data_IF_282896187574
#
_entry.id   IF_282896187574
#
_cell.length_a   1.000
_cell.length_b   1.000
_cell.length_c   1.000
_cell.angle_alpha   90.00
_cell.angle_beta   90.00
_cell.angle_gamma   90.00
#
_symmetry.space_group_name_H-M   'P 1'
#
loop_
_entity.id
_entity.type
_entity.pdbx_description
1 polymer ?
#
# COMPACT_ATOMS: atom_id res chain seq x y z
N UNK A 1 7.31 6.60 -10.41
CA UNK A 1 6.09 6.53 -9.76
C UNK A 1 5.92 8.05 -8.87
N UNK A 2 7.07 7.99 -7.94
CA UNK A 2 7.11 8.98 -6.93
C UNK A 2 7.24 10.57 -7.88
N UNK A 3 8.12 10.61 -8.79
CA UNK A 3 8.66 12.14 -9.41
C UNK A 3 6.63 11.91 -10.42
N UNK A 4 5.99 11.24 -10.62
CA UNK A 4 4.57 11.53 -11.24
C UNK A 4 3.78 12.39 -10.51
N UNK A 5 3.79 11.31 -9.27
CA UNK A 5 2.53 11.94 -8.24
C UNK A 5 3.53 13.18 -7.65
N UNK A 6 4.29 13.71 -7.22
CA UNK A 6 4.70 14.68 -6.87
C UNK A 6 3.98 15.64 -7.77
N UNK A 7 3.75 15.91 -8.85
CA UNK A 7 3.18 16.95 -10.02
C UNK A 7 2.09 16.80 -10.35
N UNK A 8 1.45 16.23 -9.28
CA UNK A 8 0.05 15.77 -9.31
C UNK A 8 -1.20 17.16 -9.22
N UNK A 9 -1.97 17.48 -9.02
CA UNK A 9 -3.14 18.53 -8.37
C UNK A 9 -2.94 17.37 -6.94
N UNK A 10 -3.10 18.78 -6.06
CA UNK A 10 -2.44 18.63 -4.36
C UNK A 10 -4.30 19.30 -3.74
N UNK A 11 -4.79 18.72 -3.80
CA UNK A 11 -5.94 18.94 -2.74
C UNK A 11 -5.73 19.01 -1.26
N UNK A 12 -5.84 20.38 -0.12
CA UNK A 12 -5.59 20.61 0.86
C UNK A 12 -6.04 19.58 1.79
N UNK A 13 -4.85 18.56 2.11
CA UNK A 13 -5.31 17.66 2.93
C UNK A 13 -6.27 18.14 3.91
N UNK A 14 -7.59 17.61 4.43
CA UNK A 14 -8.44 17.61 5.77
C UNK A 14 -8.17 16.89 6.80
N UNK A 15 -7.59 17.85 7.39
CA UNK A 15 -6.85 17.11 8.84
C UNK A 15 -7.57 16.84 9.88
N UNK A 16 -7.59 15.96 10.25
CA UNK A 16 -8.59 15.23 11.31
C UNK A 16 -7.93 14.77 12.75
N UNK A 17 -8.25 14.78 14.00
CA UNK A 17 -7.92 14.35 14.90
C UNK A 17 -6.52 14.96 15.69
N UNK A 18 -5.47 14.37 15.53
CA UNK A 18 -4.16 14.61 16.19
C UNK A 18 -2.93 15.06 15.18
N UNK A 19 -3.64 15.14 13.59
CA UNK A 19 -2.97 15.87 12.63
C UNK A 19 -4.10 17.52 12.89
N UNK A 20 -4.84 17.15 13.10
CA UNK A 20 -6.05 18.90 13.31
C UNK A 20 -4.82 19.59 14.33
N UNK A 21 -4.58 19.05 15.50
CA UNK A 21 -4.15 19.71 16.64
C UNK A 21 -2.85 20.11 16.81
N UNK A 22 -1.92 19.42 15.45
CA UNK A 22 -1.00 19.30 15.40
C UNK A 22 -0.62 20.88 14.37
N UNK A 23 -1.90 20.65 13.39
CA UNK A 23 -1.94 21.86 12.68
C UNK A 23 -2.31 23.34 12.83
N UNK A 24 -3.01 23.27 14.39
CA UNK A 24 -3.20 24.47 15.08
C UNK A 24 -1.99 24.90 15.87
N UNK A 25 -0.67 24.37 15.58
CA UNK A 25 0.70 24.71 16.36
C UNK A 25 1.05 26.08 15.48
N UNK A 26 1.75 27.17 15.92
CA UNK A 26 2.84 27.94 15.30
C UNK A 26 3.85 27.09 14.41
N UNK A 27 3.62 27.79 13.57
CA UNK A 27 4.70 27.09 12.53
C UNK A 27 6.48 26.25 12.75
N UNK A 28 6.84 27.23 13.76
CA UNK A 28 8.00 26.52 14.12
C UNK A 28 7.93 24.93 15.15
N UNK A 29 6.32 25.64 16.27
CA UNK A 29 6.50 24.76 17.41
C UNK A 29 5.95 23.11 16.51
N UNK A 30 4.73 23.77 15.35
CA UNK A 30 4.62 22.45 14.36
C UNK A 30 6.14 21.76 14.15
N UNK A 31 6.42 22.10 13.37
CA UNK A 31 7.62 21.54 12.60
C UNK A 31 8.74 20.36 13.63
N UNK A 32 9.14 21.41 14.64
CA UNK A 32 9.68 20.82 15.80
C UNK A 32 8.85 19.47 16.13
N UNK A 33 7.30 19.64 16.60
CA UNK A 33 6.95 18.60 16.81
C UNK A 33 6.67 17.48 15.88
N UNK A 34 6.87 17.69 14.84
CA UNK A 34 6.64 16.60 13.46
C UNK A 34 8.00 16.16 13.35
N UNK A 35 8.86 17.02 13.30
CA UNK A 35 10.59 16.13 13.43
C UNK A 35 10.61 14.86 14.53
N UNK A 36 10.36 15.72 15.51
CA UNK A 36 10.65 14.95 16.76
C UNK A 36 9.33 13.39 16.82
N UNK A 37 8.50 13.18 16.16
CA UNK A 37 7.93 12.56 16.22
C UNK A 37 8.17 11.56 15.09
N UNK A 38 8.42 12.26 14.12
CA UNK A 38 9.29 11.25 12.93
C UNK A 38 10.49 10.37 13.50
N UNK A 39 11.58 11.43 14.16
CA UNK A 39 12.91 10.95 14.50
C UNK A 39 12.66 9.99 15.62
N UNK A 40 11.67 10.06 16.47
CA UNK A 40 11.42 8.68 17.88
C UNK A 40 10.75 7.90 17.01
N UNK A 41 9.86 8.24 16.51
CA UNK A 41 8.89 6.85 15.19
C UNK A 41 10.44 5.88 15.19
N UNK A 42 10.90 6.47 14.22
CA UNK A 42 11.98 6.44 13.58
C UNK A 42 12.89 5.26 14.57
N UNK A 43 13.77 5.83 15.39
CA UNK A 43 14.20 5.00 16.22
C UNK A 43 13.90 3.97 17.45
N UNK A 44 12.24 4.39 17.39
CA UNK A 44 11.67 2.99 18.07
C UNK A 44 11.45 1.81 16.77
N UNK A 45 11.28 2.04 16.04
CA UNK A 45 11.14 0.82 14.71
C UNK A 45 12.43 0.30 14.46
N UNK A 46 13.73 1.05 14.31
CA UNK A 46 14.79 1.05 13.94
C UNK A 46 15.23 -0.27 15.57
N UNK A 47 15.21 0.27 16.67
CA UNK A 47 15.41 -0.72 17.85
C UNK A 47 14.74 -1.98 18.63
N UNK A 48 13.47 -1.70 18.04
CA UNK A 48 12.19 -2.87 17.83
C UNK A 48 12.01 -3.93 17.07
N UNK A 49 12.11 -3.67 15.38
CA UNK A 49 12.24 -4.74 14.15
C UNK A 49 12.53 -5.83 15.08
N UNK A 50 14.55 -6.28 15.10
CA UNK A 50 14.74 -6.98 15.14
C UNK A 50 14.07 -8.07 16.26
N UNK A 51 14.23 -7.32 17.52
CA UNK A 51 13.32 -7.94 18.82
C UNK A 51 11.93 -8.79 18.42
N UNK A 52 11.41 -7.53 17.72
CA UNK A 52 10.00 -8.06 17.50
C UNK A 52 9.73 -9.23 16.54
N UNK A 53 10.64 -9.24 15.50
CA UNK A 53 11.09 -10.51 14.31
C UNK A 53 10.95 -11.45 15.29
N UNK A 54 12.47 -11.63 15.85
CA UNK A 54 13.10 -13.06 16.99
C UNK A 54 11.90 -13.24 17.47
N UNK A 55 11.24 -12.09 18.61
CA UNK A 55 9.97 -12.57 19.83
C UNK A 55 8.79 -13.52 18.80
N UNK A 56 8.50 -12.40 17.73
CA UNK A 56 7.04 -13.54 16.89
C UNK A 56 7.63 -14.74 16.73
N UNK A 57 8.93 -15.26 16.07
CA UNK A 57 8.66 -16.56 15.83
C UNK A 57 9.04 -17.34 17.08
N UNK A 58 9.68 -17.12 18.32
CA UNK A 58 10.25 -17.88 19.47
C UNK A 58 8.63 -18.05 20.14
N UNK A 59 7.92 -17.26 20.53
CA UNK A 59 6.67 -16.88 20.57
C UNK A 59 5.57 -18.03 20.02
N UNK A 60 5.82 -18.06 18.41
CA UNK A 60 5.21 -19.16 17.85
C UNK A 60 5.30 -20.39 17.85
N UNK A 61 6.71 -20.36 17.82
CA UNK A 61 7.22 -21.65 17.63
C UNK A 61 6.67 -22.77 18.95
N UNK A 62 6.96 -21.78 20.28
CA UNK A 62 6.40 -22.55 21.66
C UNK A 62 5.08 -22.50 22.11
N UNK A 63 4.33 -21.96 21.18
CA UNK A 63 2.69 -22.30 21.01
C UNK A 63 2.77 -23.94 19.64
N UNK A 64 3.21 -24.05 18.97
CA UNK A 64 3.64 -24.83 18.15
C UNK A 64 2.94 -24.45 16.29
N UNK A 65 2.69 -23.19 16.16
CA UNK A 65 2.67 -22.54 14.93
C UNK A 65 3.80 -22.19 14.37
N UNK A 66 3.67 -22.97 12.94
CA UNK A 66 4.31 -23.13 11.83
C UNK A 66 5.35 -21.40 11.77
N UNK A 67 6.20 -21.45 11.07
CA UNK A 67 7.44 -20.59 11.53
C UNK A 67 6.71 -19.76 9.87
N UNK A 68 6.46 -20.23 9.14
CA UNK A 68 6.29 -19.46 7.77
C UNK A 68 5.04 -19.23 8.22
N UNK A 69 3.58 -19.75 8.52
CA UNK A 69 2.46 -18.97 9.06
C UNK A 69 2.72 -17.44 9.61
N UNK A 70 4.07 -17.38 10.71
CA UNK A 70 4.48 -16.43 11.37
C UNK A 70 4.70 -15.40 10.25
N UNK A 71 5.70 -15.90 9.86
CA UNK A 71 6.81 -14.54 9.19
C UNK A 71 6.02 -13.99 8.05
N UNK A 72 4.90 -15.03 7.14
CA UNK A 72 4.32 -14.78 6.21
C UNK A 72 3.18 -14.28 5.84
N UNK A 73 2.28 -14.52 7.34
CA UNK A 73 0.69 -13.73 7.58
C UNK A 73 1.00 -12.79 9.19
N UNK A 74 1.65 -13.20 9.90
CA UNK A 74 1.25 -12.80 11.35
C UNK A 74 2.02 -11.08 10.67
N UNK A 75 3.85 -11.37 10.56
CA UNK A 75 4.30 -10.30 11.05
C UNK A 75 3.89 -9.70 9.97
N UNK A 76 3.27 -9.52 8.88
CA UNK A 76 2.74 -8.22 7.80
C UNK A 76 1.18 -7.77 8.51
N UNK A 77 0.71 -8.98 8.72
CA UNK A 77 -0.82 -8.54 9.16
C UNK A 77 -0.47 -7.42 10.38
N UNK A 78 0.44 -7.54 11.80
CA UNK A 78 0.62 -6.88 13.01
C UNK A 78 1.26 -5.63 12.25
N UNK A 79 2.34 -5.41 11.61
CA UNK A 79 3.32 -4.52 10.92
C UNK A 79 2.54 -3.20 10.20
N UNK A 80 0.99 -4.10 9.05
CA UNK A 80 0.37 -3.32 8.33
C UNK A 80 -1.19 -2.68 9.39
N UNK A 81 -1.14 -3.23 10.11
CA UNK A 81 -2.53 -2.89 10.96
C UNK A 81 -2.76 -1.87 11.31
N UNK A 82 -1.26 -0.65 11.65
CA UNK A 82 -2.19 0.94 11.52
C UNK A 82 -2.09 1.41 10.51
N UNK A 83 -1.84 0.85 8.96
CA UNK A 83 -2.09 1.33 7.48
C UNK A 83 -3.70 0.85 7.40
N UNK A 84 -4.29 -0.55 7.63
CA UNK A 84 -5.90 -1.05 7.44
C UNK A 84 -6.56 -0.29 8.52
N UNK A 85 -6.16 0.29 9.57
CA UNK A 85 -7.55 0.97 10.87
C UNK A 85 -7.37 2.37 9.87
N UNK A 86 -6.41 3.46 9.32
CA UNK A 86 -6.54 4.88 9.05
C UNK A 86 -7.23 4.42 7.82
N UNK A 87 -7.21 3.63 6.75
CA UNK A 87 -7.79 2.90 5.90
C UNK A 87 -9.29 2.56 6.10
N UNK A 88 -9.80 2.28 7.34
CA UNK A 88 -10.96 1.75 7.85
C UNK A 88 -11.93 3.08 8.34
N UNK A 89 -11.06 3.74 8.89
CA UNK A 89 -11.57 5.23 9.82
C UNK A 89 -11.96 5.72 8.23
N UNK A 90 -11.21 5.52 7.39
CA UNK A 90 -11.27 6.73 5.92
C UNK A 90 -12.88 6.29 5.01
N UNK A 91 -12.69 5.24 5.24
CA UNK A 91 -14.19 3.87 4.77
C UNK A 91 -15.99 4.42 5.08
N UNK A 92 -15.40 4.31 6.81
CA UNK A 92 -15.91 4.55 7.19
C UNK A 92 -17.10 6.13 8.12
N UNK A 93 -16.08 6.72 7.50
CA UNK A 93 -16.70 8.20 7.25
C UNK A 93 -17.16 8.30 6.07
N UNK A 94 -17.34 7.29 5.28
CA UNK A 94 -17.57 8.02 3.20
C UNK A 94 -16.48 8.04 2.47
N UNK A 95 -15.11 8.38 2.75
CA UNK A 95 -14.29 8.28 2.37
C UNK A 95 -13.45 7.54 1.37
N UNK A 96 -14.33 7.05 0.68
CA UNK A 96 -13.80 5.40 0.45
C UNK A 96 -12.90 5.47 -0.60
N UNK A 97 -13.03 6.49 -1.54
CA UNK A 97 -11.84 6.64 -2.78
C UNK A 97 -10.45 6.74 -1.97
N UNK A 98 -10.56 7.59 -1.05
CA UNK A 98 -9.34 8.28 -0.34
C UNK A 98 -9.04 6.93 0.70
N UNK A 99 -9.57 6.13 1.19
CA UNK A 99 -9.31 4.64 1.97
C UNK A 99 -8.70 3.52 0.39
N UNK A 100 -9.18 3.53 -0.42
CA UNK A 100 -9.01 2.76 -1.62
C UNK A 100 -7.65 3.42 -2.15
N UNK A 101 -7.61 4.53 -2.13
CA UNK A 101 -6.56 5.67 -3.23
C UNK A 101 -4.93 4.82 -2.03
N UNK A 102 -4.55 5.54 -0.78
CA UNK A 102 -4.10 4.96 -0.11
C UNK A 102 -3.49 3.31 0.19
N UNK A 103 -4.73 2.15 0.42
CA UNK A 103 -4.44 1.29 -0.01
C UNK A 103 -3.63 0.72 -1.31
N UNK A 104 -3.91 1.54 -2.29
CA UNK A 104 -3.49 0.95 -4.05
C UNK A 104 -2.30 1.82 -3.69
N UNK A 105 -1.76 3.03 -3.30
CA UNK A 105 -0.52 3.33 -3.39
C UNK A 105 0.63 2.89 -2.51
N UNK A 106 0.10 2.49 -0.89
CA UNK A 106 1.14 1.36 -0.12
C UNK A 106 1.53 0.08 -1.00
N UNK A 107 0.04 -0.86 -1.89
CA UNK A 107 0.68 -1.86 -2.70
C UNK A 107 1.65 -1.89 -3.84
N UNK A 108 1.39 -0.67 -4.42
CA UNK A 108 2.79 0.06 -5.18
C UNK A 108 3.85 0.27 -4.55
N UNK A 109 3.80 1.02 -3.50
CA UNK A 109 5.21 0.80 -2.83
C UNK A 109 5.89 -0.45 -2.21
N UNK A 110 5.27 -1.41 -1.82
CA UNK A 110 5.34 -2.30 -1.34
C UNK A 110 6.07 -3.43 -2.28
N UNK A 111 5.26 -3.47 -3.85
CA UNK A 111 5.66 -4.00 -4.73
C UNK A 111 6.83 -3.57 -5.46
N UNK A 112 7.23 -2.64 -5.28
CA UNK A 112 8.26 -1.91 -6.45
C UNK A 112 9.42 -1.29 -4.75
N UNK A 113 9.65 -0.36 -4.00
CA UNK A 113 10.24 0.15 -3.24
C UNK A 113 10.86 -0.83 -2.18
N UNK A 114 10.04 -2.02 -1.43
CA UNK A 114 10.22 -2.93 -1.06
C UNK A 114 11.03 -4.12 -1.60
N UNK A 115 10.14 -4.92 -2.35
CA UNK A 115 10.88 -5.56 -3.17
C UNK A 115 12.19 -5.34 -3.65
N UNK A 116 12.73 -4.25 -4.72
CA UNK A 116 13.64 -3.26 -4.49
C UNK A 116 14.59 -3.14 -3.69
N UNK A 117 14.49 -3.19 -2.51
CA UNK A 117 15.26 -2.50 -1.20
C UNK A 117 15.75 -3.60 -0.45
N UNK A 118 15.17 -5.37 -0.69
CA UNK A 118 15.25 -6.20 -0.17
C UNK A 118 17.22 -6.42 -0.49
N UNK A 119 17.31 -6.86 -2.05
CA UNK A 119 18.83 -7.28 -2.77
C UNK A 119 19.33 -5.94 -2.02
N UNK A 120 19.21 -5.11 -1.51
CA UNK A 120 20.34 -4.35 -1.12
C UNK A 120 20.43 -3.93 0.23
N UNK A 121 19.36 -4.69 1.33
CA UNK A 121 19.26 -4.97 2.66
C UNK A 121 20.07 -6.39 3.05
N UNK A 122 19.76 -7.25 1.86
CA UNK A 122 20.87 -8.40 1.89
C UNK A 122 22.15 -8.05 1.94
N UNK A 123 22.83 -7.19 1.28
CA UNK A 123 24.15 -6.87 0.90
C UNK A 123 24.65 -6.03 1.58
N UNK A 124 23.87 -5.10 2.56
CA UNK A 124 24.52 -4.16 3.61
C UNK A 124 24.10 -5.24 4.76
N UNK A 125 23.17 -6.52 4.84
CA UNK A 125 23.55 -7.05 5.91
C UNK A 125 24.34 -7.96 6.02
N UNK A 126 25.44 -8.21 5.23
CA UNK A 126 26.22 -9.17 5.08
C UNK A 126 25.88 -10.21 4.19
N UNK A 127 25.11 -10.37 3.30
CA UNK A 127 24.59 -11.49 2.61
C UNK A 127 25.29 -11.04 0.93
N UNK A 128 25.14 -12.00 0.06
CA UNK A 128 26.05 -11.75 -1.11
C UNK A 128 25.38 -10.94 -2.48
N UNK A 129 25.85 -10.75 -3.33
CA UNK A 129 25.39 -9.98 -4.34
C UNK A 129 24.18 -10.44 -5.12
N UNK A 130 23.85 -11.82 -5.19
CA UNK A 130 22.96 -12.53 -5.46
C UNK A 130 21.63 -12.37 -4.45
N UNK A 131 20.36 -12.37 -4.36
CA UNK A 131 19.65 -12.73 -3.79
C UNK A 131 18.90 -13.94 -4.72
N UNK A 132 19.24 -14.89 -4.03
CA UNK A 132 18.94 -15.94 -4.76
C UNK A 132 17.34 -16.81 -3.81
N UNK A 133 16.24 -16.87 -4.59
CA UNK A 133 15.16 -17.63 -4.29
C UNK A 133 15.08 -18.42 -4.35
N UNK A 134 14.49 -19.53 -3.65
CA UNK A 134 14.03 -21.19 -3.44
C UNK A 134 13.03 -21.36 -4.63
N UNK A 135 12.41 -22.74 -5.26
CA UNK A 135 11.58 -22.72 -5.84
C UNK A 135 10.17 -22.33 -5.39
N UNK A 136 10.12 -22.44 -3.56
CA UNK A 136 9.06 -21.81 -3.16
C UNK A 136 8.76 -20.56 -3.39
N UNK A 137 9.54 -19.61 -2.88
CA UNK A 137 9.66 -17.99 -2.72
C UNK A 137 9.27 -18.13 -4.20
N UNK A 138 10.03 -18.52 -5.52
CA UNK A 138 9.07 -18.48 -6.88
C UNK A 138 8.08 -18.20 -6.71
N UNK A 139 7.64 -19.58 -6.44
CA UNK A 139 6.66 -19.71 -6.92
C UNK A 139 5.29 -18.98 -5.73
N UNK A 140 5.90 -18.38 -4.43
CA UNK A 140 4.87 -17.11 -3.97
C UNK A 140 5.31 -15.64 -4.47
N UNK A 141 6.23 -15.60 -5.03
CA UNK A 141 6.52 -14.16 -5.98
C UNK A 141 5.64 -14.42 -6.95
N UNK A 142 5.64 -15.56 -7.82
CA UNK A 142 4.79 -15.87 -8.81
C UNK A 142 2.89 -15.73 -8.80
N UNK A 143 2.27 -16.33 -7.75
CA UNK A 143 1.09 -16.40 -6.52
C UNK A 143 1.00 -14.58 -6.40
N UNK A 144 1.43 -13.87 -5.65
CA UNK A 144 1.97 -12.75 -5.18
C UNK A 144 1.22 -11.66 -6.96
N UNK A 145 2.43 -11.91 -7.80
CA UNK A 145 2.36 -11.73 -9.42
C UNK A 145 0.92 -11.39 -9.82
N UNK A 146 0.37 -13.04 -9.94
CA UNK A 146 -1.05 -12.92 -10.40
C UNK A 146 -1.69 -12.51 -9.35
N UNK A 147 -2.11 -12.35 -8.77
CA UNK A 147 -3.03 -11.70 -7.59
C UNK A 147 -2.80 -10.09 -7.69
N UNK A 148 -1.69 -9.47 -7.81
CA UNK A 148 -1.30 -8.11 -7.84
C UNK A 148 -2.19 -7.80 -9.52
N UNK A 149 -1.88 -8.79 -10.37
CA UNK A 149 -2.45 -8.80 -12.10
C UNK A 149 -3.39 -8.50 -11.66
N UNK A 150 -4.75 -9.58 -11.04
CA UNK A 150 -5.88 -9.63 -11.23
C UNK A 150 -6.65 -8.34 -10.36
N UNK A 151 -5.73 -8.14 -9.28
CA UNK A 151 -6.44 -6.72 -8.17
C UNK A 151 -6.35 -5.49 -9.77
N UNK A 152 -5.09 -5.18 -10.59
CA UNK A 152 -5.23 -3.99 -11.36
C UNK A 152 -5.95 -4.51 -12.44
N UNK A 153 -6.57 -5.55 -12.62
CA UNK A 153 -7.97 -5.66 -13.80
C UNK A 153 -8.69 -5.59 -13.24
N UNK A 154 -8.91 -5.63 -11.80
CA UNK A 154 -10.53 -5.21 -11.13
C UNK A 154 -10.77 -3.91 -11.31
N UNK A 155 -9.85 -2.88 -10.66
CA UNK A 155 -9.19 -1.25 -10.84
C UNK A 155 -9.30 -0.72 -11.86
N UNK A 156 -9.17 -1.63 -12.96
CA UNK A 156 -8.78 -0.79 -13.94
C UNK A 156 -10.21 0.08 -14.88
N UNK A 157 -11.16 -0.25 -14.55
CA UNK A 157 -12.42 0.39 -14.79
C UNK A 157 -13.06 1.74 -13.88
N UNK A 158 -11.74 1.94 -12.70
CA UNK A 158 -12.09 2.75 -12.12
C UNK A 158 -13.57 2.93 -10.97
N UNK A 159 -13.97 1.28 -11.00
CA UNK A 159 -15.13 0.90 -10.24
C UNK A 159 -14.77 -0.42 -9.76
N UNK A 160 -14.61 -0.23 -8.05
CA UNK A 160 -14.24 -1.24 -7.11
C UNK A 160 -16.00 -1.55 -6.75
N UNK A 161 -16.33 -2.46 -7.29
CA UNK A 161 -17.68 -3.21 -6.83
C UNK A 161 -17.61 -4.39 -5.83
N UNK A 162 -18.78 -4.58 -5.30
CA UNK A 162 -18.76 -5.37 -4.23
C UNK A 162 -18.47 -6.81 -4.35
N UNK A 163 -18.68 -7.39 -5.65
CA UNK A 163 -18.76 -8.34 -5.58
C UNK A 163 -16.59 -8.51 -6.19
N UNK A 164 -15.97 -7.77 -6.93
CA UNK A 164 -14.68 -7.58 -6.71
C UNK A 164 -13.95 -7.53 -5.67
N UNK A 165 -14.53 -7.23 -4.38
CA UNK A 165 -13.99 -7.13 -3.24
C UNK A 165 -13.97 -8.69 -2.59
N UNK A 166 -15.18 -9.18 -2.42
CA UNK A 166 -15.31 -10.35 -2.40
C UNK A 166 -14.97 -11.69 -2.93
N UNK A 167 -14.55 -11.45 -4.19
CA UNK A 167 -13.28 -12.36 -5.01
C UNK A 167 -11.84 -12.08 -4.39
N UNK A 168 -11.68 -11.09 -4.02
CA UNK A 168 -10.54 -10.43 -3.73
C UNK A 168 -10.29 -11.10 -2.58
N UNK A 169 -11.01 -11.10 -1.13
CA UNK A 169 -11.42 -11.57 -0.41
C UNK A 169 -11.35 -13.27 -0.23
N UNK A 170 -12.00 -13.67 -1.25
CA UNK A 170 -12.52 -14.94 -0.81
C UNK A 170 -11.52 -16.06 -1.54
N UNK A 171 -10.97 -15.55 -2.64
CA UNK A 171 -9.29 -15.91 -2.95
C UNK A 171 -8.12 -15.70 -1.89
N UNK A 172 -8.18 -14.72 -1.79
CA UNK A 172 -6.81 -14.54 -0.48
C UNK A 172 -7.21 -15.49 0.44
N UNK A 173 -8.26 -16.05 1.33
CA UNK A 173 -8.58 -16.87 2.00
C UNK A 173 -8.44 -18.31 1.83
N UNK A 174 -8.86 -18.85 0.73
CA UNK A 174 -8.90 -19.66 0.18
C UNK A 174 -6.93 -20.62 -0.13
N UNK A 175 -6.51 -19.41 -0.09
CA UNK A 175 -4.74 -19.15 -0.46
C UNK A 175 -4.12 -19.82 1.03
N UNK A 176 -4.80 -19.36 1.93
CA UNK A 176 -4.40 -19.90 3.63
C UNK A 176 -3.88 -21.11 3.66
N UNK A 177 -4.75 -22.35 3.07
CA UNK A 177 -4.61 -23.99 3.36
C UNK A 177 -3.75 -24.31 2.57
N UNK A 178 -3.13 -23.70 1.30
CA UNK A 178 -2.74 -24.19 0.17
C UNK A 178 -1.25 -23.77 0.86
N UNK A 179 -1.16 -25.28 0.63
CA UNK A 179 0.45 -25.48 1.51
C UNK A 179 1.35 -26.23 0.07
N UNK A 180 0.81 -26.78 -0.71
CA UNK A 180 1.53 -27.54 -2.06
C UNK A 180 1.24 -26.62 -2.96
N UNK A 181 2.54 -26.51 -3.79
CA UNK A 181 2.95 -26.01 -4.97
C UNK A 181 1.95 -26.34 -5.99
N UNK A 182 1.42 -27.56 -6.51
CA UNK A 182 0.15 -27.42 -7.07
C UNK A 182 -1.30 -26.89 -6.68
N UNK A 183 -1.34 -26.18 -6.05
CA UNK A 183 -2.34 -25.55 -5.01
C UNK A 183 -2.14 -24.13 -5.42
N UNK A 184 -0.96 -23.71 -5.07
CA UNK A 184 -0.33 -22.57 -5.60
C UNK A 184 -0.66 -21.84 -6.99
N UNK A 185 0.19 -23.30 -7.81
CA UNK A 185 -0.26 -22.96 -8.84
C UNK A 185 -1.71 -22.70 -9.82
N UNK A 186 -2.61 -23.74 -8.92
CA UNK A 186 -4.24 -23.64 -9.84
C UNK A 186 -4.40 -21.94 -9.20
N UNK A 187 -4.17 -21.82 -8.11
CA UNK A 187 -4.84 -20.23 -7.58
C UNK A 187 -3.88 -19.50 -8.94
N UNK A 188 -2.25 -19.74 -8.94
CA UNK A 188 -2.08 -18.27 -9.66
C UNK A 188 -2.84 -18.58 -11.21
N UNK A 189 -3.27 -20.06 -11.95
CA UNK A 189 -4.11 -20.02 -12.62
C UNK A 189 -5.45 -19.17 -12.85
N UNK A 190 -6.28 -19.65 -11.65
CA UNK A 190 -7.28 -18.80 -11.19
C UNK A 190 -7.18 -17.25 -11.43
N UNK A 191 -6.58 -16.44 -10.64
CA UNK A 191 -5.59 -15.56 -10.94
C UNK A 191 -5.69 -14.89 -12.54
N UNK A 192 -5.03 -15.50 -12.77
CA UNK A 192 -4.67 -14.89 -14.51
C UNK A 192 -5.77 -15.13 -14.87
N UNK A 193 -6.75 -16.27 -15.16
CA UNK A 193 -7.91 -16.33 -16.17
C UNK A 193 -8.80 -14.89 -15.18
N UNK A 194 -9.33 -14.81 -14.15
CA UNK A 194 -10.12 -13.48 -13.93
C UNK A 194 -9.30 -12.30 -14.16
N UNK A 195 -7.99 -12.20 -14.30
CA UNK A 195 -7.41 -10.96 -14.66
C UNK A 195 -7.41 -10.70 -16.35
N UNK A 196 -7.15 -11.85 -16.91
CA UNK A 196 -7.46 -12.01 -18.48
C UNK A 196 -9.08 -11.48 -18.97
N UNK A 197 -9.70 -12.28 -18.33
CA UNK A 197 -11.07 -11.94 -18.44
C UNK A 197 -11.39 -10.37 -17.87
N UNK A 198 -11.03 -9.96 -17.04
CA UNK A 198 -10.81 -8.44 -16.09
C UNK A 198 -10.21 -7.37 -17.24
N UNK A 199 -9.23 -7.98 -17.89
CA UNK A 199 -8.41 -6.93 -19.01
C UNK A 199 -9.56 -7.41 -20.39
N UNK A 200 -9.60 -8.15 -20.63
CA UNK A 200 -10.65 -8.06 -21.88
C UNK A 200 -11.89 -7.47 -21.94
N UNK A 201 -12.60 -7.03 -20.71
CA UNK A 201 -13.94 -6.57 -20.91
C UNK A 201 -13.42 -4.96 -20.41
N UNK A 202 -12.00 -4.52 -20.10
CA UNK A 202 -11.78 -3.38 -19.64
C UNK A 202 -10.60 -2.99 -20.57
N UNK A 203 -10.89 -3.64 -21.72
CA UNK A 203 -9.42 -3.26 -22.51
C UNK A 203 -9.70 -2.32 -23.25
N UNK A 204 -10.89 -1.23 -23.47
CA UNK A 204 -10.42 -0.02 -23.96
C UNK A 204 -10.54 1.07 -22.98
N UNK A 205 -10.44 0.94 -21.76
CA UNK A 205 -9.25 1.67 -20.67
C UNK A 205 -8.04 1.45 -20.18
N UNK A 206 -7.77 0.45 -20.51
CA UNK A 206 -6.23 -0.47 -20.79
C UNK A 206 -4.92 0.28 -21.74
N UNK A 207 -5.63 0.84 -22.76
CA UNK A 207 -4.91 2.01 -23.73
C UNK A 207 -4.67 3.36 -23.12
N UNK A 208 -5.63 3.71 -21.88
CA UNK A 208 -5.83 4.97 -21.32
C UNK A 208 -5.17 5.24 -20.27
N UNK A 209 -5.74 4.21 -19.54
CA UNK A 209 -4.01 4.19 -18.63
C UNK A 209 -2.70 3.36 -18.20
N UNK A 210 -2.39 3.11 -19.25
CA UNK A 210 -1.01 2.80 -20.21
C UNK A 210 -0.47 4.42 -20.72
N UNK A 211 -0.99 5.05 -20.78
CA UNK A 211 -0.99 5.99 -21.68
C UNK A 211 -0.68 7.66 -20.61
N UNK A 212 -1.50 7.23 -19.70
CA UNK A 212 -1.90 8.57 -18.68
C UNK A 212 -0.36 8.52 -17.95
N UNK A 213 0.24 7.82 -17.18
CA UNK A 213 1.36 8.35 -17.09
C UNK A 213 2.53 9.33 -17.47
N UNK A 214 2.83 9.41 -19.29
CA UNK A 214 3.51 9.44 -20.33
C UNK A 214 2.30 11.11 -21.01
N UNK A 215 1.30 11.00 -21.11
CA UNK A 215 0.52 12.40 -22.07
C UNK A 215 -0.38 13.17 -21.30
N UNK A 216 -0.19 12.39 -19.45
CA UNK A 216 -1.25 13.53 -18.97
C UNK A 216 -0.60 14.93 -18.60
N UNK A 217 -0.85 15.76 -19.41
CA UNK A 217 -1.02 17.21 -18.40
C UNK A 217 -1.28 17.37 -16.86
N UNK A 218 -0.83 17.36 -16.45
CA UNK A 218 -1.73 17.74 -14.81
C UNK A 218 -2.81 18.77 -14.76
N UNK A 219 -3.66 18.57 -14.53
CA UNK A 219 -5.24 19.55 -14.63
C UNK A 219 -4.97 19.94 -13.95
N UNK A 220 -4.37 21.36 -13.85
CA UNK A 220 -4.12 23.18 -13.48
C UNK A 220 -5.62 22.97 -13.13
N UNK A 221 -5.86 22.71 -11.95
CA UNK A 221 -7.39 23.75 -11.36
C UNK A 221 -6.55 25.09 -10.59
N UNK A 222 -6.91 26.23 -12.07
CA UNK A 222 -6.79 27.74 -11.44
C UNK A 222 -7.91 27.64 -9.86
N UNK A 223 -7.19 27.60 -8.97
CA UNK A 223 -7.51 27.98 -7.34
C UNK A 223 -8.55 28.84 -7.43
N UNK A 224 -9.74 28.89 -6.39
CA UNK A 224 -11.13 29.70 -6.22
C UNK A 224 -10.22 31.07 -6.23
N UNK A 225 -10.91 32.17 -6.75
CA UNK A 225 -10.20 33.68 -7.14
C UNK A 225 -10.64 33.98 -5.23
N UNK A 226 -9.72 34.25 -4.44
CA UNK A 226 -9.53 34.60 -2.94
C UNK A 226 -11.00 36.08 -3.12
N UNK A 227 -11.56 35.82 -2.25
CA UNK A 227 -12.91 36.78 -1.88
C UNK A 227 -11.91 37.79 -1.39
N UNK A 228 -11.45 38.60 -1.92
CA UNK A 228 -11.03 40.44 -1.23
C UNK A 228 -11.86 40.63 -0.51
N UNK A 229 -11.50 40.28 0.88
CA UNK A 229 -12.35 41.35 1.70
C UNK A 229 -12.32 42.97 1.60
N UNK A 230 -13.19 43.36 1.08
CA UNK A 230 -13.33 44.88 0.50
C UNK A 230 -12.86 45.25 2.26
N UNK A 231 -12.22 46.00 1.97
CA UNK A 231 -11.71 47.43 2.85
C UNK A 231 -12.77 48.19 2.87
N UNK A 232 -13.34 48.80 4.04
CA UNK A 232 -14.13 50.14 3.98
C UNK A 232 -13.24 51.31 3.86
N UNK A 233 -13.55 51.82 2.58
CA UNK A 233 -12.77 53.15 2.19
C UNK A 233 -13.02 54.15 3.68
N UNK A 234 -11.99 55.26 3.98
CA UNK A 234 -12.59 56.06 4.51
C UNK A 234 -12.85 57.28 4.07
N UNK A 235 -14.54 57.89 4.79
CA UNK A 235 -14.96 59.21 4.46
C UNK A 235 -15.20 59.48 6.32
#
# INVERSE_FOLDING_TARGET
YLYKISHGDVEEPDLIGTAAALGELSDRSRRFVVVSLFVVSGAVILLCARPFADNLVAAGTELGIDRFLLVQWLAPLASEAPEFIIATIFASRGKGTDAIATLISSKVNQWTLLIGSLPLAHLLGGGGFSLELDSRQVEEVLLTASQTLMGVALILALRFSRASAWALLGLFIVQFPLTSTQGRLVLCGVYGVIAVGGLIVNRRQLVATLQAPFLGTAIRHSGHPHHESESPNPA
#
